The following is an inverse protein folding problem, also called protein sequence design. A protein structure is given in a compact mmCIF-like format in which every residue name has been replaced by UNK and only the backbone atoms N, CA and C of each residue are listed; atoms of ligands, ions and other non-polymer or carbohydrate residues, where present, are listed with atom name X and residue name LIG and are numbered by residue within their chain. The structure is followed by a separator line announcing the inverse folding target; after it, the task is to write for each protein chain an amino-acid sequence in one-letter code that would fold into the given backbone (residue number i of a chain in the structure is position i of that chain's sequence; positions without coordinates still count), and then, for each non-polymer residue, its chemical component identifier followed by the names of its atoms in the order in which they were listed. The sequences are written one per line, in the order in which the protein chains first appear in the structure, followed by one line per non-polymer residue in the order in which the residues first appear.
data_IF_073721601950
#
_entry.id   IF_073721601950
#
_cell.length_a   1.000
_cell.length_b   1.000
_cell.length_c   1.000
_cell.angle_alpha   90.00
_cell.angle_beta   90.00
_cell.angle_gamma   90.00
#
_symmetry.space_group_name_H-M   'P 1'
#
loop_
_entity.id
_entity.type
_entity.pdbx_description
1 polymer ?
#
# COMPACT_ATOMS: atom_id res chain seq x y z
N UNK A 1 -46.82 -39.38 -71.50
CA UNK A 1 -46.00 -39.90 -70.40
C UNK A 1 -45.07 -38.86 -70.32
N UNK A 2 -45.65 -38.44 -68.77
CA UNK A 2 -44.23 -37.63 -68.54
C UNK A 2 -43.59 -37.95 -66.82
N UNK A 3 -42.00 -38.08 -67.00
CA UNK A 3 -41.94 -38.88 -66.13
C UNK A 3 -41.19 -37.96 -64.94
N UNK A 4 -41.44 -38.31 -63.85
CA UNK A 4 -41.57 -37.31 -62.58
C UNK A 4 -39.86 -37.71 -61.77
N UNK A 5 -39.37 -37.00 -61.51
CA UNK A 5 -37.73 -36.83 -61.35
C UNK A 5 -38.27 -36.73 -60.25
N UNK A 6 -37.36 -37.86 -59.09
CA UNK A 6 -37.41 -37.45 -57.66
C UNK A 6 -36.76 -36.79 -57.06
N UNK A 7 -36.65 -35.64 -55.91
CA UNK A 7 -35.46 -35.07 -55.19
C UNK A 7 -35.46 -35.61 -53.66
N UNK A 8 -33.73 -36.21 -54.44
CA UNK A 8 -33.48 -36.17 -52.95
C UNK A 8 -33.50 -35.63 -51.70
N UNK A 9 -33.68 -35.99 -50.01
CA UNK A 9 -34.26 -35.75 -49.18
C UNK A 9 -32.39 -35.09 -48.75
N UNK A 10 -31.99 -34.44 -48.16
CA UNK A 10 -30.67 -33.86 -47.84
C UNK A 10 -30.96 -34.13 -46.14
N UNK A 11 -31.00 -34.90 -45.35
CA UNK A 11 -30.50 -34.72 -43.55
C UNK A 11 -29.90 -34.20 -43.44
N UNK A 12 -30.38 -32.79 -42.96
CA UNK A 12 -29.64 -31.80 -42.08
C UNK A 12 -29.04 -32.44 -40.36
N UNK A 13 -27.99 -33.27 -40.04
CA UNK A 13 -27.39 -33.62 -38.88
C UNK A 13 -27.25 -32.62 -38.06
N UNK A 14 -27.73 -32.03 -37.09
CA UNK A 14 -27.33 -30.95 -36.32
C UNK A 14 -26.41 -31.68 -35.57
N UNK A 15 -25.34 -31.18 -35.12
CA UNK A 15 -24.94 -31.98 -34.01
C UNK A 15 -24.90 -31.10 -32.89
N UNK A 16 -25.39 -30.69 -31.82
CA UNK A 16 -25.20 -29.97 -30.46
C UNK A 16 -23.79 -30.12 -30.21
N UNK A 17 -22.70 -29.50 -30.41
CA UNK A 17 -21.69 -29.21 -29.40
C UNK A 17 -22.15 -28.42 -28.06
N UNK A 18 -22.21 -29.14 -27.21
CA UNK A 18 -22.22 -28.35 -25.50
C UNK A 18 -20.88 -28.08 -25.29
N UNK A 19 -20.90 -26.65 -25.47
CA UNK A 19 -19.72 -25.99 -25.17
C UNK A 19 -19.83 -26.19 -23.46
N UNK A 20 -19.01 -26.96 -22.86
CA UNK A 20 -18.89 -26.58 -20.81
C UNK A 20 -17.79 -25.26 -21.09
N UNK A 21 -18.42 -24.35 -21.02
CA UNK A 21 -17.52 -23.02 -20.33
C UNK A 21 -17.14 -23.66 -18.97
N UNK A 22 -16.01 -24.23 -18.87
CA UNK A 22 -15.21 -24.14 -17.51
C UNK A 22 -14.73 -22.77 -17.10
N UNK A 23 -15.84 -22.36 -16.09
CA UNK A 23 -16.09 -21.69 -14.51
C UNK A 23 -14.71 -21.55 -14.13
N UNK A 24 -14.06 -20.71 -14.77
CA UNK A 24 -12.33 -20.82 -13.94
C UNK A 24 -12.83 -20.04 -12.99
N UNK A 25 -13.01 -20.65 -11.39
CA UNK A 25 -13.45 -19.77 -10.25
C UNK A 25 -11.91 -19.10 -10.15
N UNK A 26 -12.12 -17.77 -10.43
CA UNK A 26 -11.74 -16.54 -10.37
C UNK A 26 -10.55 -16.66 -8.89
N UNK A 27 -9.66 -17.16 -8.11
CA UNK A 27 -9.03 -17.20 -6.92
C UNK A 27 -9.23 -16.09 -6.50
N UNK A 28 -10.43 -15.76 -5.17
CA UNK A 28 -10.57 -14.43 -4.77
C UNK A 28 -9.49 -13.38 -4.74
N UNK A 29 -9.68 -12.40 -5.19
CA UNK A 29 -8.14 -11.13 -5.23
C UNK A 29 -7.96 -10.81 -3.92
N UNK A 30 -6.83 -10.78 -3.04
CA UNK A 30 -5.99 -10.49 -1.75
C UNK A 30 -6.76 -9.77 -1.45
N UNK A 31 -7.47 -10.14 -0.20
CA UNK A 31 -8.12 -8.55 0.39
C UNK A 31 -7.41 -8.29 1.90
N UNK A 32 -7.06 -7.11 2.04
CA UNK A 32 -6.14 -7.14 3.21
C UNK A 32 -7.14 -6.89 4.34
N UNK A 33 -6.72 -7.27 5.36
CA UNK A 33 -7.87 -6.80 7.25
C UNK A 33 -7.16 -5.92 7.53
N UNK A 34 -8.23 -4.80 8.53
CA UNK A 34 -7.67 -3.91 9.06
C UNK A 34 -6.63 -4.32 10.36
N UNK A 35 -6.80 -5.59 10.72
CA UNK A 35 -5.84 -6.14 11.37
C UNK A 35 -4.12 -5.86 10.99
N UNK A 36 -4.11 -6.41 9.67
CA UNK A 36 -3.13 -6.70 9.02
C UNK A 36 -2.64 -5.44 8.87
N UNK A 37 -3.36 -4.11 8.28
CA UNK A 37 -3.10 -3.03 8.35
C UNK A 37 -2.60 -2.13 9.05
N UNK A 38 -3.44 -2.47 10.14
CA UNK A 38 -3.11 -2.04 11.82
C UNK A 38 -1.44 -2.82 12.16
N UNK A 39 -1.39 -3.84 12.09
CA UNK A 39 0.09 -4.27 12.34
C UNK A 39 0.83 -3.86 11.62
N UNK A 40 0.77 -3.68 10.58
CA UNK A 40 1.82 -2.84 9.63
C UNK A 40 2.09 -1.92 9.89
N UNK A 41 1.71 -0.77 10.28
CA UNK A 41 1.43 0.89 10.41
C UNK A 41 2.61 0.41 11.73
N UNK A 42 2.00 -0.41 12.98
CA UNK A 42 2.33 -0.52 14.09
C UNK A 42 3.98 -0.81 14.14
N UNK A 43 4.69 -1.97 13.13
CA UNK A 43 6.06 -1.70 12.92
C UNK A 43 6.48 -0.85 12.64
N UNK A 44 5.78 -0.20 11.51
CA UNK A 44 6.31 0.73 10.27
C UNK A 44 6.35 2.13 11.49
N UNK A 45 5.57 2.22 12.39
CA UNK A 45 6.57 3.68 13.39
C UNK A 45 7.27 2.99 14.43
N UNK A 46 6.93 1.49 15.12
CA UNK A 46 8.19 1.35 15.72
C UNK A 46 9.16 1.57 15.20
N UNK A 47 9.62 1.18 13.85
CA UNK A 47 10.75 0.64 13.26
C UNK A 47 11.59 2.19 13.23
N UNK A 48 10.52 3.24 12.86
CA UNK A 48 10.50 4.73 12.90
C UNK A 48 11.36 5.01 14.12
N UNK A 49 10.34 4.97 15.33
CA UNK A 49 10.80 5.81 16.27
C UNK A 49 12.23 4.59 17.15
N UNK A 50 12.83 3.42 16.29
CA UNK A 50 14.00 3.27 16.96
C UNK A 50 15.01 3.76 15.64
N UNK A 51 14.67 4.54 14.59
CA UNK A 51 15.04 4.75 13.28
C UNK A 51 16.31 3.36 12.81
N UNK A 52 15.47 2.36 13.16
CA UNK A 52 15.99 0.95 12.25
C UNK A 52 15.36 0.91 10.75
N UNK A 53 16.19 1.20 9.76
CA UNK A 53 15.73 0.64 8.32
C UNK A 53 16.15 -0.51 8.07
N UNK A 54 16.52 -1.24 8.76
CA UNK A 54 16.56 -3.01 8.49
C UNK A 54 15.06 -3.75 8.95
N UNK A 55 14.54 -3.18 9.79
CA UNK A 55 12.86 -3.13 10.12
C UNK A 55 12.08 -2.67 9.37
N UNK A 56 12.71 -1.69 8.78
CA UNK A 56 11.45 -1.12 7.93
C UNK A 56 11.56 -1.73 6.53
N UNK A 57 12.25 -2.32 6.36
CA UNK A 57 12.61 -2.83 4.53
C UNK A 57 11.63 -4.80 5.36
N UNK A 58 11.93 -5.51 5.74
CA UNK A 58 11.09 -5.95 6.32
C UNK A 58 9.46 -6.07 6.13
N UNK A 59 8.90 -4.92 6.28
CA UNK A 59 7.93 -4.56 5.85
C UNK A 59 7.06 -4.54 4.16
N UNK A 60 7.96 -4.38 3.54
CA UNK A 60 7.90 -4.58 2.08
C UNK A 60 7.99 -6.04 1.32
N UNK A 61 7.69 -6.18 0.09
CA UNK A 61 8.08 -6.74 -0.56
C UNK A 61 9.74 -6.68 -1.62
N UNK A 62 10.11 -7.80 -1.85
CA UNK A 62 11.67 -7.87 -2.35
C UNK A 62 11.70 -6.56 -3.43
N UNK A 63 10.61 -6.08 -4.26
CA UNK A 63 10.88 -5.32 -5.08
C UNK A 63 9.92 -4.10 -4.78
N UNK A 64 9.28 -4.31 -3.66
CA UNK A 64 8.65 -3.20 -2.86
C UNK A 64 8.59 -1.66 -3.46
N UNK A 65 7.53 -0.63 -3.54
CA UNK A 65 8.08 0.59 -3.94
C UNK A 65 7.62 1.18 -2.67
N UNK A 66 8.80 2.22 -2.40
CA UNK A 66 7.96 3.28 -1.27
C UNK A 66 8.35 4.64 -2.21
N UNK A 67 6.72 5.69 -1.67
CA UNK A 67 7.26 6.96 -2.16
C UNK A 67 6.64 8.24 -1.16
N UNK A 68 8.08 8.78 -1.33
CA UNK A 68 7.65 9.33 -0.03
C UNK A 68 6.75 10.92 0.03
N UNK A 69 7.06 11.24 -1.32
CA UNK A 69 6.36 12.22 -1.99
C UNK A 69 5.62 11.66 -3.43
N UNK A 70 4.34 11.47 -3.57
CA UNK A 70 3.81 11.16 -5.19
C UNK A 70 3.87 12.03 -6.25
N UNK A 71 4.49 11.59 -7.37
CA UNK A 71 4.35 12.26 -8.61
C UNK A 71 6.33 12.54 -8.30
N UNK A 72 6.75 12.47 -7.48
CA UNK A 72 7.96 13.10 -7.96
C UNK A 72 9.26 11.95 -7.99
N UNK A 73 9.70 11.63 -8.62
CA UNK A 73 11.22 10.95 -9.38
C UNK A 73 12.03 10.51 -8.37
N UNK A 74 12.68 11.58 -8.10
CA UNK A 74 13.78 11.23 -7.11
C UNK A 74 13.65 10.91 -5.45
N UNK A 75 12.04 10.68 -5.59
CA UNK A 75 11.14 10.70 -3.74
C UNK A 75 10.45 9.05 -4.28
N UNK A 76 10.98 8.25 -5.17
CA UNK A 76 10.84 7.27 -5.20
C UNK A 76 11.66 6.31 -5.11
N UNK A 77 10.99 5.00 -4.17
CA UNK A 77 12.43 4.18 -4.11
C UNK A 77 11.87 2.60 -4.41
N UNK A 78 12.96 1.94 -5.10
CA UNK A 78 12.44 0.61 -6.00
C UNK A 78 13.17 -0.64 -5.03
N UNK A 79 12.26 -1.38 -4.24
CA UNK A 79 13.41 -2.44 -3.43
C UNK A 79 14.01 -2.10 -2.74
N UNK A 80 14.10 -3.10 -1.31
CA UNK A 80 14.06 -3.28 -0.45
C UNK A 80 15.75 -2.32 -0.15
N UNK A 81 16.68 -2.51 -0.69
CA UNK A 81 17.64 -1.50 -0.86
C UNK A 81 17.84 -0.17 -0.81
N UNK A 82 17.16 0.58 -1.79
CA UNK A 82 16.39 1.67 -2.17
C UNK A 82 16.03 1.96 -0.81
N UNK A 83 15.05 1.12 -0.46
CA UNK A 83 14.25 1.92 0.33
C UNK A 83 14.68 2.09 1.64
N UNK A 84 16.04 1.09 1.90
CA UNK A 84 16.63 0.99 3.37
C UNK A 84 17.40 1.84 3.42
N UNK A 85 17.87 2.54 2.07
CA UNK A 85 19.07 4.25 2.10
C UNK A 85 18.62 5.15 2.48
N UNK A 86 17.60 5.13 1.89
CA UNK A 86 16.26 6.53 1.98
C UNK A 86 16.17 6.37 3.82
N UNK A 87 15.55 5.29 4.42
CA UNK A 87 15.04 5.09 5.75
C UNK A 87 16.47 5.92 6.51
N UNK A 88 17.95 4.44 6.73
CA UNK A 88 18.93 5.63 6.68
C UNK A 88 19.25 7.24 7.03
N UNK A 89 19.12 7.68 5.68
CA UNK A 89 19.25 8.58 5.55
C UNK A 89 18.54 9.85 6.14
N UNK A 90 17.30 9.40 6.18
CA UNK A 90 16.09 10.63 6.56
C UNK A 90 16.40 10.51 7.68
N UNK A 91 16.30 9.58 8.46
CA UNK A 91 15.88 9.36 10.10
C UNK A 91 16.97 9.46 10.93
N UNK A 92 18.78 9.40 10.13
CA UNK A 92 19.73 9.96 10.58
C UNK A 92 19.81 11.26 11.26
N UNK A 93 19.40 12.39 11.36
CA UNK A 93 19.23 14.07 11.85
C UNK A 93 17.79 13.33 12.96
N UNK A 94 17.00 12.77 12.85
CA UNK A 94 15.77 12.61 13.85
C UNK A 94 16.09 12.11 14.90
N UNK A 95 15.31 12.48 15.75
CA UNK A 95 15.24 12.37 17.69
C UNK A 95 14.27 12.55 17.67
N UNK A 96 14.03 11.70 19.22
CA UNK A 96 12.77 11.94 19.83
C UNK A 96 11.34 11.42 19.11
N UNK A 97 11.41 10.57 18.26
CA UNK A 97 10.28 10.33 17.49
C UNK A 97 9.15 8.95 18.21
N UNK A 98 8.02 10.38 18.23
CA UNK A 98 6.85 9.20 18.90
C UNK A 98 5.39 9.38 17.60
N UNK A 99 5.31 8.39 17.31
CA UNK A 99 3.75 7.99 16.23
C UNK A 99 2.99 7.58 16.97
N UNK A 100 1.48 7.93 16.71
CA UNK A 100 0.67 7.48 16.90
C UNK A 100 -0.71 6.89 15.20
N UNK A 101 -1.33 5.96 15.23
CA UNK A 101 -1.96 5.64 13.47
C UNK A 101 -3.50 5.78 14.52
N UNK A 102 -4.04 6.15 13.15
CA UNK A 102 -6.10 5.99 13.11
C UNK A 102 -6.32 4.61 12.75
N UNK A 103 -7.27 4.52 12.94
CA UNK A 103 -7.82 3.03 12.18
C UNK A 103 -7.73 2.89 11.00
N UNK A 104 -7.42 2.23 10.37
CA UNK A 104 -7.06 1.89 8.74
C UNK A 104 -8.30 1.89 7.87
N UNK A 105 -8.67 2.20 7.45
CA UNK A 105 -9.60 2.24 5.68
C UNK A 105 -8.85 1.12 4.87
N UNK A 106 -9.92 0.08 4.85
CA UNK A 106 -9.04 -0.89 3.39
C UNK A 106 -10.52 -1.27 2.21
N UNK A 107 -10.06 -1.21 1.58
CA UNK A 107 -10.54 -1.73 0.33
C UNK A 107 -9.67 -2.28 -0.48
N UNK A 108 -9.96 -3.35 -0.64
CA UNK A 108 -9.49 -5.08 -1.68
C UNK A 108 -8.49 -5.07 -0.87
N UNK A 109 -7.34 -4.84 -1.25
CA UNK A 109 -5.98 -5.41 -1.01
C UNK A 109 -5.12 -4.08 -0.50
N UNK A 110 -5.66 -2.83 -0.38
CA UNK A 110 -5.24 -1.64 -0.16
C UNK A 110 -5.86 -0.94 1.21
N UNK A 111 -5.04 -0.20 1.49
CA UNK A 111 -5.38 0.48 3.18
C UNK A 111 -4.96 2.15 3.20
N UNK A 112 -5.62 2.89 3.67
CA UNK A 112 -5.25 4.39 3.77
C UNK A 112 -5.70 4.32 5.08
N UNK A 113 -3.90 4.95 6.03
CA UNK A 113 -3.67 5.22 7.59
C UNK A 113 -3.57 6.30 7.52
N UNK A 114 -4.13 6.92 8.14
CA UNK A 114 -3.53 8.23 9.14
C UNK A 114 -2.36 8.23 10.17
N UNK A 115 -1.88 8.56 10.15
CA UNK A 115 -0.27 9.04 11.38
C UNK A 115 -0.12 10.08 11.56
N UNK A 116 -0.03 10.09 13.08
CA UNK A 116 0.33 11.60 13.88
C UNK A 116 1.75 11.58 14.10
N UNK A 117 2.83 12.35 13.97
CA UNK A 117 3.75 12.12 14.27
C UNK A 117 4.76 13.14 14.61
N UNK A 118 5.32 13.22 16.03
CA UNK A 118 6.42 13.90 16.96
C UNK A 118 7.58 13.96 16.67
N UNK A 119 8.76 14.71 16.23
CA UNK A 119 9.91 14.32 16.40
C UNK A 119 10.90 15.78 16.64
N UNK A 120 11.82 15.83 16.96
CA UNK A 120 13.08 16.54 16.59
C UNK A 120 14.13 16.59 15.24
N UNK A 121 13.90 17.26 14.50
CA UNK A 121 14.33 17.06 12.94
C UNK A 121 15.21 19.08 12.78
N UNK A 122 16.27 18.57 13.36
CA UNK A 122 17.11 20.29 12.55
C UNK A 122 16.72 20.37 11.01
N UNK A 123 16.59 19.07 10.54
CA UNK A 123 17.06 19.57 8.44
C UNK A 123 15.65 20.37 8.47
N UNK A 124 14.51 19.76 8.77
CA UNK A 124 13.00 20.21 8.38
C UNK A 124 12.78 21.66 9.77
N UNK A 125 13.15 21.97 10.53
CA UNK A 125 12.72 22.66 11.35
C UNK A 125 14.37 23.45 11.91
N UNK A 126 15.02 23.91 11.27
CA UNK A 126 16.58 24.12 11.47
C UNK A 126 16.65 25.29 13.01
N UNK A 127 15.49 26.00 13.54
CA UNK A 127 15.38 27.28 14.23
C UNK A 127 14.93 26.50 15.51
N UNK A 128 14.84 27.48 16.87
CA UNK A 128 14.02 26.89 18.15
C UNK A 128 14.78 25.31 18.53
N UNK A 129 13.76 24.59 18.79
CA UNK A 129 13.66 23.79 19.66
C UNK A 129 14.14 22.65 18.59
N UNK A 130 13.79 22.47 17.30
CA UNK A 130 13.67 21.64 15.95
C UNK A 130 12.59 20.34 16.16
N UNK A 131 11.71 20.85 16.59
CA UNK A 131 10.50 20.18 17.15
C UNK A 131 9.70 20.47 16.19
N UNK A 132 9.42 19.23 15.13
CA UNK A 132 7.97 19.06 14.33
C UNK A 132 6.78 18.09 14.47
N UNK A 133 5.71 18.45 14.79
CA UNK A 133 4.50 17.68 13.88
C UNK A 133 4.46 17.34 12.96
N UNK A 134 4.33 16.15 12.18
CA UNK A 134 3.92 15.47 10.42
C UNK A 134 2.80 14.92 10.59
N UNK A 135 1.45 15.38 9.65
CA UNK A 135 0.33 14.81 9.96
C UNK A 135 0.36 14.17 8.43
N UNK A 136 0.18 12.73 8.25
CA UNK A 136 0.77 11.74 6.66
C UNK A 136 -0.59 11.12 6.59
N UNK A 137 -0.45 10.40 5.61
CA UNK A 137 -1.41 9.38 5.21
C UNK A 137 -1.26 8.45 4.41
N UNK A 138 -0.82 7.04 4.96
CA UNK A 138 -0.20 6.57 4.35
C UNK A 138 -1.36 5.69 3.12
N UNK A 139 -0.87 5.09 1.91
CA UNK A 139 -1.91 4.87 1.11
C UNK A 139 -1.07 3.81 1.04
N UNK A 140 -1.45 2.25 1.58
CA UNK A 140 -0.50 1.14 1.13
C UNK A 140 -1.31 -0.30 0.30
N UNK A 141 -0.49 -0.68 -0.17
CA UNK A 141 -1.05 -1.84 -1.46
C UNK A 141 -0.08 -3.17 -0.53
N UNK A 142 -1.39 -3.84 -0.20
CA UNK A 142 -0.62 -5.40 0.29
C UNK A 142 -0.75 -6.37 -0.86
N UNK A 143 0.14 -7.30 -0.54
CA UNK A 143 -0.12 -8.72 -0.71
C UNK A 143 -0.47 -9.59 -0.14
N UNK A 144 -0.44 -10.89 -0.50
CA UNK A 144 -0.66 -12.09 0.29
C UNK A 144 0.62 -12.01 1.47
N UNK A 145 0.31 -12.53 2.81
CA UNK A 145 1.32 -12.62 3.77
C UNK A 145 1.71 -11.33 4.45
N UNK A 146 0.99 -10.40 4.37
CA UNK A 146 0.64 -8.69 4.49
C UNK A 146 2.22 -7.77 4.34
N UNK A 147 2.39 -8.21 3.21
CA UNK A 147 3.55 -7.22 3.22
C UNK A 147 3.63 -6.08 1.85
N UNK A 148 4.08 -4.64 2.29
CA UNK A 148 3.39 -4.04 1.19
C UNK A 148 4.41 -4.22 -0.29
N UNK A 149 3.22 -4.13 -1.15
CA UNK A 149 4.12 -4.27 -2.29
C UNK A 149 4.25 -2.50 -3.07
N UNK A 150 3.45 -1.74 -2.53
CA UNK A 150 3.50 -0.22 -2.61
C UNK A 150 3.40 0.47 -0.99
N UNK A 151 4.23 1.55 -0.79
CA UNK A 151 3.94 2.56 -0.24
C UNK A 151 3.52 3.96 -0.65
N UNK A 152 2.67 4.92 -0.89
CA UNK A 152 2.70 6.35 -0.78
C UNK A 152 2.27 7.12 0.08
N UNK A 153 3.10 7.82 0.49
CA UNK A 153 2.79 8.64 1.78
C UNK A 153 2.29 10.08 0.86
N UNK A 154 1.29 11.03 1.79
CA UNK A 154 0.88 12.22 1.56
C UNK A 154 0.82 13.24 3.11
N UNK A 155 2.01 14.02 3.21
CA UNK A 155 2.57 14.80 4.87
C UNK A 155 2.27 15.95 4.32
N UNK A 156 2.20 16.50 5.82
CA UNK A 156 2.31 17.87 5.80
C UNK A 156 2.91 17.98 6.89
N UNK A 157 3.75 18.97 7.23
CA UNK A 157 4.61 19.44 8.53
C UNK A 157 4.07 20.65 8.90
N UNK A 158 4.19 20.71 10.48
CA UNK A 158 3.86 21.95 11.20
C UNK A 158 4.88 21.78 12.20
N UNK A 159 5.23 23.23 12.32
CA UNK A 159 7.01 23.10 13.29
C UNK A 159 6.01 23.12 15.15
N UNK A 160 6.76 22.36 15.70
CA UNK A 160 6.28 22.31 17.23
C UNK A 160 5.99 20.79 17.01
N UNK A 161 5.48 20.79 18.45
CA UNK A 161 4.32 19.42 19.13
C UNK A 161 3.06 20.10 18.89
N UNK A 162 2.05 19.15 18.48
CA UNK A 162 0.45 19.08 18.03
C UNK A 162 0.40 18.12 18.65
N UNK A 163 -0.82 17.95 19.36
CA UNK A 163 -1.80 17.12 19.78
C UNK A 163 -2.72 17.14 18.51
N UNK A 164 -3.10 15.61 18.24
CA UNK A 164 -4.52 15.52 16.95
C UNK A 164 -5.59 15.65 17.47
N UNK A 165 -6.48 15.88 17.11
CA UNK A 165 -8.01 16.88 17.34
C UNK A 165 -8.98 15.86 17.68
N UNK A 166 -9.51 16.38 18.69
CA UNK A 166 -11.00 15.01 18.86
C UNK A 166 -11.47 14.80 17.80
N UNK A 167 -11.43 12.99 18.09
CA UNK A 167 -12.22 12.58 16.97
C UNK A 167 -11.05 11.69 15.61
N UNK A 168 -9.92 12.38 15.90
CA UNK A 168 -8.75 12.20 15.10
C UNK A 168 -8.29 10.98 14.79
N UNK A 169 -8.27 9.82 13.39
CA UNK A 169 -8.30 8.45 13.18
C UNK A 169 -9.20 7.12 13.70
N UNK A 170 -10.26 7.87 14.04
CA UNK A 170 -11.51 7.52 14.53
C UNK A 170 -12.33 6.34 13.16
#
# INVERSE_FOLDING_TARGET
MRKRTGLPAIAVAVTLACVFASVAQAAGAYRVSKQTATSWMRGYLTAWETRNADAVVKLFTPGGVYQSIPGVSNQTFVGRKAIHKYWFDVTRPQSMIHGIQGTPIVSGNRAAIEIWVTFRDPVYNPKGNHMITLLETNVVTFVKGGLASKNVEYWNIVPGVHAPPPGWGA
#
